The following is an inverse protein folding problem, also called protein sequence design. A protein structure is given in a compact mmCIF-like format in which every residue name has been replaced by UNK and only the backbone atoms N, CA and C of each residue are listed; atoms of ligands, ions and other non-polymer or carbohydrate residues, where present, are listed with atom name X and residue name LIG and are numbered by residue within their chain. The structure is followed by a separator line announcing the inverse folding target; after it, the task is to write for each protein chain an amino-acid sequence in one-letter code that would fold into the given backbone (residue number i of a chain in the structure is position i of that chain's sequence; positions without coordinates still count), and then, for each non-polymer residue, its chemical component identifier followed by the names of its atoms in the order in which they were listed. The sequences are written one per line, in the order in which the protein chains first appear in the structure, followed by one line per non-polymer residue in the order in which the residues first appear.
data_IF_525848683924
#
_entry.id   IF_525848683924
#
_cell.length_a   1.000
_cell.length_b   1.000
_cell.length_c   1.000
_cell.angle_alpha   90.00
_cell.angle_beta   90.00
_cell.angle_gamma   90.00
#
_symmetry.space_group_name_H-M   'P 1'
#
loop_
_entity.id
_entity.type
_entity.pdbx_description
1 polymer ?
#
# COMPACT_ATOMS: atom_id res chain seq x y z
N UNK A 1 5.35 -10.84 -12.21
CA UNK A 1 3.68 -11.19 -11.88
C UNK A 1 3.06 -9.73 -12.37
N UNK A 2 2.12 -9.50 -12.74
CA UNK A 2 1.74 -7.89 -13.17
C UNK A 2 0.78 -7.38 -11.45
N UNK A 3 0.63 -5.90 -12.09
CA UNK A 3 -0.48 -5.18 -11.00
C UNK A 3 -1.52 -5.71 -10.02
N UNK A 4 -2.08 -6.52 -11.25
CA UNK A 4 -3.57 -7.09 -11.02
C UNK A 4 -3.05 -8.36 -10.30
N UNK A 5 -2.17 -9.15 -10.78
CA UNK A 5 -2.05 -10.56 -10.31
C UNK A 5 -1.66 -10.27 -8.92
N UNK A 6 -1.10 -9.25 -8.60
CA UNK A 6 -0.56 -9.05 -6.91
C UNK A 6 -1.69 -8.30 -6.52
N UNK A 7 -2.61 -7.86 -6.60
CA UNK A 7 -3.91 -7.15 -6.10
C UNK A 7 -4.98 -8.09 -6.30
N UNK A 8 -4.74 -9.67 -6.85
CA UNK A 8 -5.33 -10.52 -6.77
C UNK A 8 -5.45 -11.31 -5.42
N UNK A 9 -4.21 -11.43 -5.42
CA UNK A 9 -3.55 -12.49 -4.05
C UNK A 9 -3.04 -11.53 -3.13
N UNK A 10 -3.62 -10.27 -2.96
CA UNK A 10 -4.11 -9.36 -1.80
C UNK A 10 -5.33 -8.92 -1.80
N UNK A 11 -6.38 -9.83 -2.33
CA UNK A 11 -7.28 -9.70 -3.04
C UNK A 11 -8.18 -8.01 -2.68
N UNK A 12 -7.21 -7.44 -3.12
CA UNK A 12 -7.35 -5.65 -3.28
C UNK A 12 -7.86 -5.07 -5.04
N UNK A 13 -8.97 -4.94 -5.03
CA UNK A 13 -9.23 -4.49 -6.74
C UNK A 13 -8.62 -3.01 -6.45
N UNK A 14 -7.85 -2.88 -7.74
CA UNK A 14 -7.26 -1.52 -8.37
C UNK A 14 -8.23 -1.06 -9.05
N UNK A 15 -8.21 0.40 -8.49
CA UNK A 15 -8.83 0.85 -9.47
C UNK A 15 -8.94 1.10 -10.71
N UNK A 16 -9.88 1.64 -11.39
CA UNK A 16 -9.68 1.61 -13.12
C UNK A 16 -8.80 2.54 -13.56
N UNK A 17 -8.71 3.54 -13.10
CA UNK A 17 -8.38 4.68 -13.22
C UNK A 17 -6.35 5.00 -12.85
N UNK A 18 -6.52 4.29 -12.10
CA UNK A 18 -4.93 4.17 -11.42
C UNK A 18 -4.33 4.02 -12.62
N UNK A 19 -3.11 4.92 -12.14
CA UNK A 19 -2.19 5.36 -12.87
C UNK A 19 -1.24 4.98 -12.16
N UNK A 20 0.16 4.71 -12.87
CA UNK A 20 1.43 4.88 -12.07
C UNK A 20 1.84 3.46 -11.31
N UNK A 21 1.21 2.34 -12.17
CA UNK A 21 1.13 0.72 -11.10
C UNK A 21 2.61 0.27 -11.37
N UNK A 22 3.20 -0.07 -10.17
CA UNK A 22 4.17 -0.43 -9.35
C UNK A 22 3.62 -2.07 -8.60
N UNK A 23 4.47 -3.26 -8.74
CA UNK A 23 4.31 -4.20 -8.41
C UNK A 23 5.51 -5.20 -8.02
N UNK A 24 5.55 -5.63 -6.86
CA UNK A 24 6.36 -7.21 -6.67
C UNK A 24 5.88 -8.25 -5.78
N UNK A 25 6.20 -9.28 -6.20
CA UNK A 25 5.86 -10.33 -5.39
C UNK A 25 7.45 -10.98 -4.90
N UNK A 26 7.82 -11.30 -4.12
CA UNK A 26 9.23 -11.76 -3.32
C UNK A 26 8.64 -12.94 -2.45
N UNK A 27 9.36 -13.73 -3.12
CA UNK A 27 9.75 -15.06 -2.28
C UNK A 27 10.26 -15.02 -1.43
N UNK A 28 9.77 -15.62 -0.09
CA UNK A 28 10.72 -15.24 1.22
C UNK A 28 10.93 -16.92 1.42
N UNK A 29 11.85 -16.58 2.61
CA UNK A 29 12.29 -18.39 3.27
C UNK A 29 11.27 -18.50 4.68
N UNK A 30 10.60 -17.42 5.05
CA UNK A 30 9.85 -17.61 6.07
C UNK A 30 8.27 -17.44 5.61
N UNK A 31 8.22 -16.10 4.84
CA UNK A 31 6.81 -15.48 4.51
C UNK A 31 6.85 -14.77 3.16
N UNK A 32 6.62 -14.72 2.60
CA UNK A 32 6.09 -13.70 1.14
C UNK A 32 5.85 -12.65 1.17
N UNK A 33 6.49 -11.88 0.81
CA UNK A 33 6.49 -10.30 0.83
C UNK A 33 5.76 -9.92 -0.54
N UNK A 34 4.33 -9.24 -0.72
CA UNK A 34 3.92 -8.20 -1.78
C UNK A 34 3.84 -7.09 -1.57
N UNK A 35 4.34 -6.05 -2.36
CA UNK A 35 4.32 -4.77 -2.72
C UNK A 35 3.31 -4.68 -4.00
N UNK A 36 2.44 -3.36 -3.91
CA UNK A 36 1.28 -3.02 -4.23
C UNK A 36 1.26 -1.24 -4.24
N UNK A 37 1.46 -0.27 -5.60
CA UNK A 37 1.33 1.22 -5.22
C UNK A 37 0.92 1.18 -6.78
N UNK A 38 -0.04 2.47 -6.08
CA UNK A 38 -0.22 2.87 -7.69
C UNK A 38 -1.15 4.30 -7.02
N UNK A 39 -1.01 5.81 -8.29
CA UNK A 39 -1.84 6.78 -8.44
C UNK A 39 -3.13 6.77 -8.51
N UNK A 40 -3.95 7.28 -7.79
CA UNK A 40 -5.34 7.60 -8.18
C UNK A 40 -5.80 8.84 -8.32
N UNK A 41 -6.94 9.77 -8.17
CA UNK A 41 -7.35 11.00 -7.75
C UNK A 41 -7.37 10.84 -6.18
N UNK A 42 -7.08 12.17 -5.77
CA UNK A 42 -7.10 12.07 -4.46
C UNK A 42 -8.75 12.14 -3.75
N UNK A 43 -10.03 12.43 -4.76
CA UNK A 43 -10.89 12.26 -4.62
C UNK A 43 -11.47 10.81 -4.48
N UNK A 44 -11.03 10.09 -4.91
CA UNK A 44 -11.49 8.62 -5.09
C UNK A 44 -10.67 7.64 -3.43
N UNK A 45 -9.72 8.40 -2.82
CA UNK A 45 -8.84 7.41 -1.72
C UNK A 45 -9.60 7.44 -1.09
N UNK A 46 -10.83 8.22 -0.75
CA UNK A 46 -11.70 7.39 0.53
C UNK A 46 -12.87 6.04 0.21
N UNK A 47 -12.80 6.62 -0.96
CA UNK A 47 -13.60 5.23 -1.58
C UNK A 47 -12.63 4.00 -1.47
N UNK A 48 -11.46 4.09 -2.14
CA UNK A 48 -10.95 3.03 -2.09
C UNK A 48 -10.89 2.28 -0.86
N UNK A 49 -10.27 3.36 0.17
CA UNK A 49 -10.10 2.67 1.77
C UNK A 49 -10.93 2.07 2.42
N UNK A 50 -12.20 2.75 1.88
CA UNK A 50 -13.36 2.23 2.56
C UNK A 50 -13.62 0.52 1.91
N UNK A 51 -13.15 0.40 0.68
CA UNK A 51 -13.13 -0.58 0.55
C UNK A 51 -12.10 -1.96 1.03
N UNK A 52 -10.85 -1.78 1.71
CA UNK A 52 -10.04 -2.50 1.91
C UNK A 52 -10.37 -3.00 3.92
N UNK A 53 -11.94 -1.81 4.14
CA UNK A 53 -11.81 -2.25 5.57
C UNK A 53 -11.31 -2.55 6.57
N UNK A 54 -10.57 -0.89 6.59
CA UNK A 54 -9.57 -0.67 7.87
C UNK A 54 -10.43 -1.24 9.36
N UNK A 55 -9.71 -1.76 9.88
CA UNK A 55 -10.36 -1.97 11.73
C UNK A 55 -10.08 -0.77 12.30
N UNK A 56 -9.69 0.26 12.01
CA UNK A 56 -9.55 1.43 13.02
C UNK A 56 -9.43 2.72 12.07
N UNK A 57 -8.99 3.53 12.35
CA UNK A 57 -9.14 4.90 11.46
C UNK A 57 -7.64 4.70 11.28
N UNK A 58 -6.76 5.41 9.64
CA UNK A 58 -5.78 5.08 9.76
C UNK A 58 -4.67 6.54 10.40
N UNK A 59 -3.94 6.60 10.76
CA UNK A 59 -3.30 7.53 11.45
C UNK A 59 -2.23 8.56 10.48
N UNK A 60 -2.45 9.21 10.22
CA UNK A 60 -1.99 10.46 10.02
C UNK A 60 -0.52 10.83 10.66
N UNK A 61 0.18 10.89 9.95
CA UNK A 61 2.07 11.35 9.92
C UNK A 61 2.11 12.24 9.41
N UNK A 62 2.57 13.62 9.72
CA UNK A 62 2.57 15.00 9.15
C UNK A 62 3.47 15.31 8.79
N UNK A 63 4.95 14.09 9.50
CA UNK A 63 6.10 14.22 9.42
C UNK A 63 7.15 12.79 8.99
N UNK A 64 8.13 13.07 8.11
CA UNK A 64 8.70 11.54 8.42
C UNK A 64 9.25 10.59 9.74
N UNK A 65 9.42 9.74 9.70
CA UNK A 65 9.59 8.62 10.28
C UNK A 65 11.03 9.51 10.33
N UNK A 66 11.44 9.70 11.98
CA UNK A 66 12.79 10.40 12.38
C UNK A 66 14.19 8.83 12.63
N UNK A 67 13.02 7.75 12.74
CA UNK A 67 13.80 6.57 12.54
C UNK A 67 12.67 5.21 11.53
N UNK A 68 13.78 5.04 10.59
CA UNK A 68 12.96 3.98 10.01
C UNK A 68 13.53 2.37 9.97
N UNK A 69 13.04 1.16 10.30
CA UNK A 69 13.48 0.36 10.32
C UNK A 69 13.48 -0.21 8.62
N UNK A 70 14.73 -0.54 8.33
CA UNK A 70 14.85 -1.06 6.71
C UNK A 70 13.92 -2.12 6.94
N UNK A 71 12.59 -1.73 5.67
CA UNK A 71 12.01 -3.25 5.40
C UNK A 71 12.36 -4.07 4.65
N UNK A 72 12.14 -5.17 5.10
CA UNK A 72 12.65 -6.81 4.25
C UNK A 72 12.45 -6.56 3.16
N UNK A 73 11.51 -6.09 2.33
CA UNK A 73 10.50 -5.81 1.11
C UNK A 73 10.37 -4.55 0.83
N UNK A 74 11.27 -4.11 0.74
CA UNK A 74 11.19 -2.22 0.62
C UNK A 74 10.72 -1.72 -1.41
N UNK A 75 9.98 -1.05 -1.16
CA UNK A 75 9.59 -0.19 -2.27
C UNK A 75 10.11 0.27 -3.16
N UNK A 76 11.54 0.75 -2.57
CA UNK A 76 12.59 1.15 -3.51
C UNK A 76 13.16 0.16 -4.65
N UNK A 77 13.02 -0.87 -4.46
CA UNK A 77 13.26 -1.72 -5.66
C UNK A 77 12.19 -1.43 -6.75
N UNK A 78 10.96 -0.95 -6.54
CA UNK A 78 10.18 -0.55 -7.85
C UNK A 78 10.76 0.53 -7.53
N UNK A 79 11.56 1.65 -7.50
CA UNK A 79 11.70 2.87 -7.64
C UNK A 79 11.01 3.82 -6.86
N UNK A 80 10.33 3.71 -6.12
CA UNK A 80 9.72 4.24 -4.75
C UNK A 80 10.45 4.66 -3.78
N UNK A 81 9.81 5.75 -3.63
CA UNK A 81 10.05 6.28 -2.27
C UNK A 81 9.52 5.91 -0.90
N UNK A 82 9.55 5.08 0.15
CA UNK A 82 9.07 4.28 1.13
C UNK A 82 8.46 5.01 1.76
N UNK A 83 6.93 5.16 2.26
CA UNK A 83 6.02 5.43 3.05
C UNK A 83 6.23 6.28 4.62
N UNK A 84 7.49 5.59 5.11
CA UNK A 84 7.83 5.96 6.20
C UNK A 84 8.92 7.06 6.11
N UNK A 85 9.22 7.34 4.81
CA UNK A 85 10.53 8.24 4.43
C UNK A 85 9.55 9.84 4.05
N UNK A 86 7.95 9.89 3.91
CA UNK A 86 7.17 10.63 3.24
C UNK A 86 6.74 11.51 4.56
N UNK A 87 6.50 12.73 4.34
CA UNK A 87 5.20 13.71 4.71
C UNK A 87 3.87 13.48 5.14
N UNK A 88 2.88 14.01 5.68
CA UNK A 88 1.48 13.98 5.23
C UNK A 88 1.09 12.47 4.04
N UNK A 89 1.71 11.22 5.57
CA UNK A 89 1.13 10.12 5.17
C UNK A 89 0.07 9.21 5.88
N UNK A 90 -1.29 9.00 5.27
CA UNK A 90 -2.06 8.45 6.63
C UNK A 90 -1.81 6.55 5.95
N UNK A 91 -1.52 6.44 7.16
CA UNK A 91 -1.63 4.55 7.08
C UNK A 91 -2.07 3.72 8.19
N UNK A 92 -2.06 2.33 8.30
CA UNK A 92 -2.66 1.92 9.02
C UNK A 92 -3.06 0.58 8.43
N UNK A 93 -3.77 -0.70 9.03
CA UNK A 93 -3.94 -2.24 8.83
C UNK A 93 -4.83 -2.40 7.78
N UNK A 94 -5.07 -3.26 7.34
CA UNK A 94 -6.50 -3.01 6.62
C UNK A 94 -6.60 -4.53 6.32
N UNK A 95 -7.64 -5.00 5.65
CA UNK A 95 -7.90 -6.71 5.63
C UNK A 95 -8.42 -6.85 4.19
N UNK A 96 -8.77 -6.22 3.73
CA UNK A 96 -9.40 -6.30 2.27
C UNK A 96 -9.27 -7.86 1.56
N UNK A 97 -10.51 -7.69 1.33
CA UNK A 97 -11.43 -8.76 2.18
C UNK A 97 -10.63 -9.98 3.06
N UNK A 98 -10.87 -9.51 4.03
CA UNK A 98 -10.33 -10.85 5.05
C UNK A 98 -10.36 -12.78 4.59
N UNK A 99 -10.14 -12.86 3.89
CA UNK A 99 -9.84 -13.81 3.14
C UNK A 99 -9.19 -15.27 3.74
N UNK A 100 -8.01 -14.79 5.05
CA UNK A 100 -7.24 -15.54 5.67
C UNK A 100 -6.17 -16.07 5.03
N UNK A 101 -5.88 -15.48 3.75
CA UNK A 101 -4.58 -15.81 3.08
C UNK A 101 -3.64 -14.70 3.48
N UNK A 102 -3.62 -13.80 3.96
CA UNK A 102 -2.54 -12.67 4.30
C UNK A 102 -2.46 -12.92 6.09
N UNK A 103 -1.28 -13.37 6.78
CA UNK A 103 -0.66 -12.73 7.74
C UNK A 103 -0.96 -11.14 8.16
N UNK A 104 -0.98 -10.33 6.78
CA UNK A 104 -0.93 -8.89 7.43
C UNK A 104 -0.73 -8.31 5.93
N UNK A 105 -1.78 -7.26 5.89
CA UNK A 105 -2.01 -6.24 5.02
C UNK A 105 -1.81 -4.74 5.60
N UNK A 106 -1.30 -3.89 5.10
CA UNK A 106 -0.96 -2.26 5.34
C UNK A 106 -1.05 -1.50 4.45
N UNK A 107 -1.78 -0.67 4.35
CA UNK A 107 -2.08 0.86 3.23
C UNK A 107 -1.60 2.22 4.18
N UNK A 108 -0.46 2.77 3.24
CA UNK A 108 -0.30 3.99 3.23
C UNK A 108 -0.46 4.64 1.99
N UNK A 109 -0.76 6.04 2.36
CA UNK A 109 -1.79 6.88 1.13
C UNK A 109 -0.48 8.09 1.41
N UNK A 110 0.31 8.61 0.28
CA UNK A 110 0.39 9.81 0.22
C UNK A 110 0.11 10.98 -0.99
N UNK A 111 0.35 12.14 -0.57
CA UNK A 111 -0.61 13.15 -1.79
C UNK A 111 0.80 12.83 -2.20
N UNK A 112 0.55 13.44 -3.59
CA UNK A 112 1.37 14.03 -4.86
C UNK A 112 1.42 15.39 -5.62
N UNK A 113 -0.16 15.37 -5.22
CA UNK A 113 -0.25 16.60 -5.58
C UNK A 113 -1.44 17.17 -5.09
N UNK A 114 -2.21 18.17 -5.61
CA UNK A 114 -3.21 18.56 -4.68
C UNK A 114 -4.69 17.84 -5.38
N UNK A 115 -4.21 16.90 -6.71
CA UNK A 115 -5.61 16.29 -7.33
C UNK A 115 -4.90 14.64 -7.30
N UNK A 116 -3.75 14.35 -7.22
CA UNK A 116 -3.44 12.92 -7.06
C UNK A 116 -2.94 12.46 -5.74
N UNK A 117 -3.30 11.34 -5.53
CA UNK A 117 -2.44 10.64 -4.08
C UNK A 117 -1.91 9.22 -4.44
N UNK A 118 -0.63 8.68 -4.23
CA UNK A 118 -0.01 7.60 -3.94
C UNK A 118 -0.92 6.47 -3.19
N UNK A 119 -1.39 5.48 -3.52
CA UNK A 119 -1.49 4.31 -2.59
C UNK A 119 -0.17 3.40 -2.34
N UNK A 120 0.25 3.22 -1.25
CA UNK A 120 1.12 1.55 -0.90
C UNK A 120 0.15 0.70 -0.29
N UNK A 121 0.64 -0.46 -0.50
CA UNK A 121 -0.11 -2.06 0.27
C UNK A 121 1.29 -2.59 0.38
N UNK A 122 1.51 -3.26 1.38
CA UNK A 122 2.52 -4.46 1.64
C UNK A 122 1.72 -5.02 2.59
N UNK A 123 1.44 -6.29 1.53
CA UNK A 123 1.18 -7.92 2.09
C UNK A 123 2.32 -8.66 2.51
N UNK A 124 1.95 -9.37 3.66
CA UNK A 124 2.93 -10.03 4.02
C UNK A 124 1.71 -11.83 4.16
N UNK A 125 2.01 -12.68 3.63
CA UNK A 125 1.68 -14.07 3.85
C UNK A 125 2.58 -15.63 4.02
#
# INVERSE_FOLDING_TARGET
MTAADVGDQMHVRIPAEATDRHAAYQNGFQDDGLLLAFTVPTARVGAFLSGLAPEQELTHRAKPLAQTVKPTTPFAHLGLKEPETLADVRSGPVCAPCAGELNSLEVAVHPVDAQHSRVYLRGVD
#
